data_IF_294379242673
#
_entry.id   IF_294379242673
#
_cell.length_a   1.000
_cell.length_b   1.000
_cell.length_c   1.000
_cell.angle_alpha   90.00
_cell.angle_beta   90.00
_cell.angle_gamma   90.00
#
_symmetry.space_group_name_H-M   'P 1'
#
loop_
_entity.id
_entity.type
_entity.pdbx_description
1 polymer ?
#
# COMPACT_ATOMS: atom_id res chain seq x y z
N UNK A 1 9.64 4.05 -0.33
CA UNK A 1 11.10 3.27 0.06
C UNK A 1 10.21 1.92 0.56
N UNK A 2 11.27 0.78 1.02
CA UNK A 2 11.08 0.06 1.68
C UNK A 2 10.72 0.99 3.26
N UNK A 3 12.15 1.30 3.66
CA UNK A 3 12.53 2.05 4.85
C UNK A 3 11.82 3.00 5.55
N UNK A 4 10.68 3.97 4.79
CA UNK A 4 9.62 4.71 4.98
C UNK A 4 7.85 3.98 5.44
N UNK A 5 8.21 2.95 5.32
CA UNK A 5 6.72 2.28 5.28
C UNK A 5 5.85 1.96 6.51
N UNK A 6 7.16 2.18 7.78
CA UNK A 6 6.80 2.48 9.16
C UNK A 6 6.17 3.42 9.41
N UNK A 7 6.96 4.72 8.86
CA UNK A 7 7.18 5.92 9.35
C UNK A 7 5.48 6.34 8.38
N UNK A 8 5.07 6.19 7.54
CA UNK A 8 3.94 6.36 7.10
C UNK A 8 2.64 5.64 7.41
N UNK A 9 2.48 4.78 8.44
CA UNK A 9 1.68 4.16 9.00
C UNK A 9 1.62 5.10 10.31
N UNK A 10 2.50 5.14 11.09
CA UNK A 10 2.87 6.21 12.09
C UNK A 10 2.12 7.31 11.97
N UNK A 11 2.72 8.02 10.76
CA UNK A 11 2.10 9.50 10.69
C UNK A 11 0.39 9.52 10.40
N UNK A 12 0.03 8.11 9.72
CA UNK A 12 -1.47 8.22 9.50
C UNK A 12 -2.21 7.85 10.76
N UNK A 13 -1.88 7.01 11.55
CA UNK A 13 -2.45 6.95 12.90
C UNK A 13 -2.20 7.88 13.71
N UNK A 14 -1.18 9.23 13.82
CA UNK A 14 -0.71 10.52 14.15
C UNK A 14 -1.82 11.23 13.81
N UNK A 15 -1.86 11.78 12.36
CA UNK A 15 -2.48 12.71 12.21
C UNK A 15 -3.77 12.51 11.32
N UNK A 16 -4.45 11.11 11.10
CA UNK A 16 -5.78 10.90 10.84
C UNK A 16 -6.04 9.68 11.28
N UNK A 17 -6.12 9.56 12.57
CA UNK A 17 -6.70 8.12 13.26
C UNK A 17 -8.26 7.47 12.57
N UNK A 18 -9.10 8.21 11.97
CA UNK A 18 -9.47 7.72 11.52
C UNK A 18 -9.98 7.21 9.89
N UNK A 19 -8.46 7.11 9.22
CA UNK A 19 -8.38 6.21 8.05
C UNK A 19 -7.25 5.04 8.47
N UNK A 20 -8.05 4.06 8.08
CA UNK A 20 -7.64 2.71 8.42
C UNK A 20 -6.77 2.26 7.15
N UNK A 21 -5.28 2.21 7.54
CA UNK A 21 -4.05 2.21 6.53
C UNK A 21 -3.83 0.32 6.70
N UNK A 22 -4.11 0.13 5.67
CA UNK A 22 -3.23 -1.68 5.51
C UNK A 22 -2.14 -1.32 4.57
N UNK A 23 -0.55 -2.09 5.59
CA UNK A 23 0.34 -2.27 5.08
C UNK A 23 0.53 -3.34 4.16
N UNK A 24 0.75 -3.44 2.87
CA UNK A 24 1.16 -4.72 1.90
C UNK A 24 2.49 -4.44 1.49
N UNK A 25 3.07 -5.08 2.84
CA UNK A 25 4.47 -5.73 2.97
C UNK A 25 4.30 -7.06 3.93
N UNK A 26 5.91 -7.30 3.90
CA UNK A 26 5.87 -8.94 4.55
C UNK A 26 5.48 -10.25 4.12
N UNK A 27 5.96 -11.20 5.09
CA UNK A 27 5.82 -12.22 4.32
C UNK A 27 3.95 -12.77 4.64
N UNK A 28 3.41 -12.18 5.62
CA UNK A 28 1.84 -12.15 6.42
C UNK A 28 1.38 -11.34 4.65
N UNK A 29 1.68 -10.51 3.82
CA UNK A 29 0.74 -9.96 3.67
C UNK A 29 -0.09 -10.49 2.36
N UNK A 30 -1.06 -10.49 2.18
CA UNK A 30 -2.40 -11.25 1.22
C UNK A 30 -2.13 -10.63 -0.25
N UNK A 31 -1.61 -12.30 -0.63
CA UNK A 31 -1.45 -12.27 -1.89
C UNK A 31 -2.63 -13.02 -3.13
N UNK A 32 -4.09 -13.47 -2.10
CA UNK A 32 -5.68 -14.16 -2.88
C UNK A 32 -6.03 -12.53 -3.28
N UNK A 33 -6.42 -12.82 -4.09
CA UNK A 33 -6.80 -11.27 -5.26
C UNK A 33 -8.30 -11.15 -4.06
N UNK A 34 -9.42 -12.04 -3.70
CA UNK A 34 -10.62 -12.08 -3.35
C UNK A 34 -9.81 -12.14 -1.75
N UNK A 35 -9.31 -11.98 -0.78
CA UNK A 35 -8.82 -11.61 0.40
C UNK A 35 -8.38 -10.45 0.45
N UNK A 36 -7.92 -10.07 -0.82
CA UNK A 36 -7.40 -8.29 -0.80
C UNK A 36 -8.28 -7.66 -0.79
N UNK A 37 -9.42 -7.90 -2.07
CA UNK A 37 -10.22 -7.12 -2.26
C UNK A 37 -11.44 -6.74 -0.70
N UNK A 38 -11.64 -8.12 -0.52
CA UNK A 38 -11.83 -7.97 1.21
C UNK A 38 -11.52 -7.34 2.11
N UNK A 39 -9.87 -7.06 2.25
CA UNK A 39 -9.19 -6.56 3.08
C UNK A 39 -9.08 -4.93 2.91
N UNK A 40 -9.46 -4.33 1.32
CA UNK A 40 -9.40 -3.44 1.27
C UNK A 40 -10.73 -2.32 1.37
N UNK A 41 -12.11 -3.40 1.21
CA UNK A 41 -13.23 -2.79 1.06
C UNK A 41 -12.96 -1.79 2.54
N UNK A 42 -12.34 -2.59 3.72
CA UNK A 42 -12.46 -1.79 5.33
C UNK A 42 -11.17 -0.95 5.66
N UNK A 43 -10.40 -0.40 4.15
CA UNK A 43 -9.07 0.05 4.48
C UNK A 43 -9.58 1.53 3.56
N UNK A 44 -9.01 2.47 3.92
CA UNK A 44 -8.87 3.65 3.14
C UNK A 44 -7.41 4.01 2.33
N UNK A 45 -6.52 3.24 3.09
CA UNK A 45 -5.38 3.97 2.28
C UNK A 45 -3.63 2.26 2.44
N UNK A 46 -3.58 2.40 1.15
CA UNK A 46 -3.08 1.38 0.89
C UNK A 46 -1.54 1.54 1.37
N UNK A 47 -0.46 1.01 2.08
CA UNK A 47 1.26 1.49 1.69
C UNK A 47 1.77 0.42 1.21
N UNK A 48 2.77 0.34 0.54
CA UNK A 48 3.25 -0.48 -0.22
C UNK A 48 5.09 -0.45 -0.61
N UNK A 49 5.79 -1.07 -0.55
CA UNK A 49 7.13 -0.83 -1.36
C UNK A 49 6.84 -0.92 -3.22
N UNK A 50 7.81 0.16 -3.88
CA UNK A 50 7.89 -0.23 -5.15
C UNK A 50 8.30 -1.61 -5.87
N UNK A 51 9.22 -2.49 -4.76
CA UNK A 51 9.51 -3.51 -5.44
C UNK A 51 8.23 -4.57 -5.74
N UNK A 52 7.29 -4.55 -4.48
CA UNK A 52 6.63 -4.88 -3.99
C UNK A 52 5.00 -4.80 -5.09
N UNK A 53 4.31 -3.37 -5.56
CA UNK A 53 3.62 -2.87 -5.92
C UNK A 53 4.49 -3.18 -7.68
N UNK A 54 5.76 -3.57 -8.13
CA UNK A 54 5.69 -4.35 -9.84
C UNK A 54 5.48 -5.91 -9.09
N UNK A 55 5.89 -6.53 -8.14
CA UNK A 55 5.97 -7.70 -8.07
C UNK A 55 4.72 -8.48 -7.74
N UNK A 56 3.38 -7.45 -7.38
CA UNK A 56 2.20 -7.95 -7.23
C UNK A 56 1.45 -7.21 -8.05
N UNK A 57 1.68 -6.46 -9.25
CA UNK A 57 0.80 -5.49 -9.74
C UNK A 57 0.02 -6.08 -10.51
N UNK A 58 -0.43 -7.34 -10.52
CA UNK A 58 -1.79 -8.37 -11.58
C UNK A 58 -2.96 -7.76 -9.82
N UNK A 59 -2.70 -8.23 -8.84
CA UNK A 59 -3.01 -7.73 -7.93
C UNK A 59 -3.38 -6.24 -7.29
N UNK A 60 -2.72 -5.67 -7.74
CA UNK A 60 -3.05 -4.18 -6.99
C UNK A 60 -3.65 -3.61 -8.09
N UNK A 61 -3.61 -3.98 -9.56
CA UNK A 61 -4.37 -3.60 -11.15
C UNK A 61 -5.45 -3.77 -11.12
N UNK A 62 -5.95 -4.87 -10.45
CA UNK A 62 -7.48 -5.17 -9.95
C UNK A 62 -8.14 -4.37 -9.28
N UNK A 63 -7.89 -3.62 -8.86
CA UNK A 63 -8.36 -2.57 -7.66
C UNK A 63 -8.43 -0.86 -8.76
N UNK A 64 -9.39 -0.21 -8.59
CA UNK A 64 -10.06 0.80 -9.27
C UNK A 64 -9.72 1.85 -8.26
N UNK A 65 -8.16 2.61 -8.05
CA UNK A 65 -7.61 3.61 -7.03
C UNK A 65 -7.99 4.94 -7.49
N UNK A 66 -8.89 5.62 -6.71
CA UNK A 66 -8.84 6.86 -6.84
C UNK A 66 -7.88 8.18 -7.13
N UNK A 67 -6.61 7.25 -6.23
CA UNK A 67 -5.41 8.28 -6.52
C UNK A 67 -4.14 7.10 -5.56
N UNK A 68 -3.18 7.77 -6.54
CA UNK A 68 -1.45 7.09 -6.04
C UNK A 68 -1.02 8.20 -5.74
N UNK A 69 -0.13 8.04 -5.07
CA UNK A 69 1.18 9.06 -4.58
C UNK A 69 2.30 8.15 -3.85
N UNK A 70 3.60 8.97 -4.99
CA UNK A 70 4.80 8.16 -5.11
C UNK A 70 5.76 8.97 -4.06
N UNK A 71 6.24 8.34 -3.15
CA UNK A 71 7.50 8.96 -2.14
C UNK A 71 8.39 8.41 -2.41
N UNK A 72 9.63 9.87 -2.50
CA UNK A 72 11.10 9.41 -3.25
C UNK A 72 11.32 9.04 -4.32
N UNK A 73 10.27 10.07 -5.36
CA UNK A 73 9.75 9.32 -6.63
C UNK A 73 11.04 9.54 -7.61
N UNK A 74 12.15 10.18 -7.27
CA UNK A 74 13.34 10.43 -7.77
C UNK A 74 13.79 8.71 -8.11
N UNK A 75 13.89 8.12 -7.27
CA UNK A 75 14.08 6.29 -7.27
C UNK A 75 13.60 5.90 -8.41
N UNK A 76 12.43 6.18 -8.97
CA UNK A 76 11.90 5.76 -10.58
C UNK A 76 13.06 5.84 -11.41
N UNK A 77 13.62 5.50 -11.92
CA UNK A 77 14.79 5.17 -12.93
C UNK A 77 14.34 4.56 -14.17
N UNK A 78 14.00 5.14 -15.50
CA UNK A 78 13.48 4.12 -16.56
C UNK A 78 14.78 2.91 -17.28
#
# INVERSE_FOLDING_TARGET
>A
PTSVIGNWRMEIERFAPGLLAYVHHGVERIRDPEAFEQRIQGHQIIITSYALARRDEKLLSAIPWFRVVLDEAQNIKN
#
